data_IF_388573740534
#
_entry.id   IF_388573740534
#
_cell.length_a   1.000
_cell.length_b   1.000
_cell.length_c   1.000
_cell.angle_alpha   90.00
_cell.angle_beta   90.00
_cell.angle_gamma   90.00
#
_symmetry.space_group_name_H-M   'P 1'
#
loop_
_entity.id
_entity.type
_entity.pdbx_description
1 polymer ?
#
# COMPACT_ATOMS: atom_id res chain seq x y z
N UNK A 1 22.40 -58.43 -11.50
CA UNK A 1 22.32 -57.02 -11.84
C UNK A 1 20.81 -57.33 -11.53
N UNK A 2 19.75 -56.83 -10.49
CA UNK A 2 18.58 -57.12 -10.04
C UNK A 2 17.91 -55.52 -10.26
N UNK A 3 16.91 -55.91 -10.85
CA UNK A 3 16.03 -54.96 -11.02
C UNK A 3 14.89 -54.61 -9.90
N UNK A 4 14.71 -53.44 -9.48
CA UNK A 4 13.71 -53.50 -8.09
C UNK A 4 12.60 -53.72 -8.50
N UNK A 5 11.66 -54.74 -7.82
CA UNK A 5 10.29 -54.68 -8.47
C UNK A 5 9.42 -53.70 -8.53
N UNK A 6 8.69 -53.40 -9.74
CA UNK A 6 7.73 -52.52 -9.70
C UNK A 6 6.89 -51.76 -8.83
N UNK A 7 6.68 -52.15 -7.62
CA UNK A 7 5.95 -51.50 -6.46
C UNK A 7 6.78 -50.46 -5.88
N UNK A 8 8.04 -51.51 -6.21
CA UNK A 8 9.15 -50.20 -5.33
C UNK A 8 9.37 -48.94 -6.07
N UNK A 9 9.58 -48.98 -7.02
CA UNK A 9 9.30 -47.93 -8.23
C UNK A 9 8.45 -46.64 -8.41
N UNK A 10 7.07 -47.74 -8.29
CA UNK A 10 6.06 -46.40 -8.39
C UNK A 10 5.94 -45.60 -6.87
N UNK A 11 6.19 -46.30 -5.53
CA UNK A 11 6.43 -45.91 -4.21
C UNK A 11 7.09 -44.57 -4.06
N UNK A 12 8.52 -44.81 -4.87
CA UNK A 12 9.49 -44.11 -4.43
C UNK A 12 8.94 -42.76 -5.61
N UNK A 13 8.60 -42.97 -7.06
CA UNK A 13 7.44 -41.86 -7.44
C UNK A 13 6.47 -41.23 -7.25
N UNK A 14 5.66 -42.00 -6.28
CA UNK A 14 4.53 -41.34 -5.19
C UNK A 14 5.01 -40.25 -3.98
N UNK A 15 6.09 -40.81 -3.69
CA UNK A 15 7.14 -40.14 -2.56
C UNK A 15 7.42 -38.24 -3.29
N UNK A 16 8.09 -38.64 -4.65
CA UNK A 16 8.95 -37.30 -5.10
C UNK A 16 7.32 -36.33 -5.11
N UNK A 17 6.39 -36.82 -5.79
CA UNK A 17 5.21 -36.18 -6.34
C UNK A 17 4.94 -35.55 -5.06
N UNK A 18 4.52 -36.56 -4.28
CA UNK A 18 3.70 -36.02 -2.73
C UNK A 18 4.90 -34.85 -2.16
N UNK A 19 6.61 -35.04 -2.40
CA UNK A 19 7.60 -33.87 -2.39
C UNK A 19 7.74 -32.53 -3.00
N UNK A 20 7.36 -32.74 -4.14
CA UNK A 20 7.05 -31.87 -5.25
C UNK A 20 6.00 -31.07 -4.63
N UNK A 21 4.32 -31.78 -4.67
CA UNK A 21 3.35 -31.00 -3.90
C UNK A 21 3.97 -30.64 -2.74
N UNK A 22 4.11 -30.84 -1.49
CA UNK A 22 4.47 -30.19 -0.47
C UNK A 22 5.13 -28.52 -0.85
N UNK A 23 6.25 -28.88 -1.53
CA UNK A 23 7.25 -27.73 -1.69
C UNK A 23 6.13 -26.59 -2.32
N UNK A 24 5.41 -26.92 -3.19
CA UNK A 24 4.37 -26.47 -4.35
C UNK A 24 3.62 -25.64 -3.24
N UNK A 25 3.31 -26.14 -1.96
CA UNK A 25 2.14 -25.37 -1.35
C UNK A 25 2.63 -24.18 -0.24
N UNK A 26 3.89 -24.36 0.15
CA UNK A 26 4.42 -23.33 0.52
C UNK A 26 4.65 -21.99 -0.49
N UNK A 27 4.14 -21.95 -1.69
CA UNK A 27 4.66 -20.46 -2.33
C UNK A 27 3.06 -19.96 -2.71
N UNK A 28 2.16 -19.97 -1.85
CA UNK A 28 0.91 -19.50 -2.73
C UNK A 28 0.06 -19.18 -1.34
N UNK A 29 0.85 -18.05 -0.63
CA UNK A 29 -0.16 -16.93 0.29
C UNK A 29 0.55 -15.89 0.86
N UNK A 30 1.51 -15.33 0.48
CA UNK A 30 1.71 -14.29 0.85
C UNK A 30 0.90 -12.98 -0.01
N UNK A 31 -0.33 -12.72 1.04
CA UNK A 31 -1.24 -11.33 0.30
C UNK A 31 -1.53 -11.31 1.49
N UNK A 32 -1.14 -10.05 2.31
CA UNK A 32 -1.39 -8.53 2.89
C UNK A 32 -0.11 -8.18 3.74
N UNK A 33 -0.17 -7.01 3.24
CA UNK A 33 1.42 -6.35 4.03
C UNK A 33 1.34 -6.56 5.32
N UNK A 34 2.20 -8.24 6.27
CA UNK A 34 2.95 -8.14 7.11
C UNK A 34 4.27 -8.00 7.39
N UNK A 35 5.00 -7.18 8.36
CA UNK A 35 6.13 -6.54 8.93
C UNK A 35 6.46 -5.14 8.86
N UNK A 36 5.80 -4.52 8.64
CA UNK A 36 6.25 -3.26 8.93
C UNK A 36 6.72 -2.96 10.04
N UNK A 37 7.81 -1.57 10.13
CA UNK A 37 8.15 -0.71 11.31
C UNK A 37 7.66 0.71 11.15
N UNK A 38 8.04 1.28 12.24
CA UNK A 38 7.32 2.91 12.60
C UNK A 38 8.45 3.23 11.24
N UNK A 39 8.07 4.03 10.56
CA UNK A 39 8.99 5.19 9.97
C UNK A 39 9.69 5.82 10.15
N UNK A 40 10.83 6.46 9.94
CA UNK A 40 11.71 7.37 10.58
C UNK A 40 11.01 8.81 10.32
N UNK A 41 10.74 9.64 11.31
CA UNK A 41 9.08 10.38 11.15
C UNK A 41 9.87 11.41 10.07
N UNK A 42 8.95 11.80 8.83
CA UNK A 42 8.63 12.22 7.70
C UNK A 42 9.68 12.18 6.42
N UNK A 43 10.04 10.54 6.97
CA UNK A 43 10.83 10.34 5.95
C UNK A 43 10.25 9.99 4.44
N UNK A 44 9.29 9.84 4.35
CA UNK A 44 8.36 9.73 3.11
C UNK A 44 7.40 11.28 2.92
N UNK A 45 7.84 12.12 2.57
CA UNK A 45 7.65 13.50 2.82
C UNK A 45 6.24 14.14 1.73
N UNK A 46 5.96 13.38 1.05
CA UNK A 46 4.93 13.08 0.05
C UNK A 46 3.49 12.32 0.46
N UNK A 47 3.99 11.34 1.67
CA UNK A 47 2.55 10.96 2.18
C UNK A 47 1.90 12.21 2.58
N UNK A 48 0.14 11.20 2.49
CA UNK A 48 -0.83 12.42 2.74
C UNK A 48 -1.97 11.43 3.58
N UNK A 49 -2.85 11.99 4.61
CA UNK A 49 -3.92 11.45 4.92
C UNK A 49 -5.47 12.01 4.53
N UNK A 50 -6.11 10.88 4.08
CA UNK A 50 -7.40 11.29 3.98
C UNK A 50 -8.50 11.73 5.14
N UNK A 51 -9.07 12.66 5.46
CA UNK A 51 -9.73 12.76 6.48
C UNK A 51 -11.04 12.84 6.58
N UNK A 52 -11.92 12.55 6.98
CA UNK A 52 -13.71 12.45 7.33
C UNK A 52 -14.12 13.03 8.45
N UNK A 53 -13.85 14.17 8.88
CA UNK A 53 -13.82 14.63 10.40
C UNK A 53 -12.09 14.28 11.38
N UNK A 54 -12.76 13.51 11.57
CA UNK A 54 -11.32 13.43 12.96
C UNK A 54 -11.45 11.30 12.35
N UNK A 55 -12.14 11.08 11.60
CA UNK A 55 -11.78 9.30 11.23
C UNK A 55 -10.98 9.78 10.09
N UNK A 56 -9.75 8.85 9.74
CA UNK A 56 -8.80 8.64 8.93
C UNK A 56 -9.76 7.61 7.73
N UNK A 57 -9.60 8.36 6.86
CA UNK A 57 -10.22 7.59 5.04
C UNK A 57 -9.94 6.43 4.79
N UNK A 58 -8.09 7.58 3.89
CA UNK A 58 -7.40 6.64 3.21
C UNK A 58 -5.89 7.13 3.32
N UNK A 59 -4.99 6.99 2.37
CA UNK A 59 -3.99 7.62 2.34
C UNK A 59 -3.94 8.37 0.64
N UNK A 60 -2.97 8.89 0.85
CA UNK A 60 -2.66 9.08 -0.62
C UNK A 60 -1.22 10.36 -1.09
N UNK A 61 -0.72 10.50 -2.08
CA UNK A 61 0.68 11.07 -2.17
C UNK A 61 0.58 12.13 -3.10
N UNK A 62 1.75 13.22 -2.68
CA UNK A 62 1.45 14.50 -3.19
C UNK A 62 2.51 14.07 -4.38
N UNK A 63 1.91 15.22 -5.22
CA UNK A 63 2.86 14.57 -7.03
C UNK A 63 3.20 16.14 -7.00
N UNK A 64 2.46 17.26 -6.74
CA UNK A 64 2.72 18.76 -7.33
C UNK A 64 2.35 19.53 -5.76
N UNK A 65 2.53 20.30 -5.55
CA UNK A 65 2.09 21.44 -4.54
C UNK A 65 0.79 21.28 -4.58
N UNK A 66 -0.17 21.19 -4.76
CA UNK A 66 -1.71 21.27 -4.78
C UNK A 66 -2.34 20.19 -5.56
N UNK A 67 -1.48 19.09 -5.85
CA UNK A 67 -1.81 17.72 -6.51
C UNK A 67 -1.36 16.60 -5.56
N UNK A 68 -2.93 15.43 -5.81
CA UNK A 68 -2.52 14.56 -4.64
C UNK A 68 -2.67 13.77 -5.62
N UNK A 69 -1.81 12.28 -5.18
CA UNK A 69 -2.76 11.25 -6.34
C UNK A 69 -3.18 10.58 -5.12
N UNK A 70 -4.29 9.42 -5.23
CA UNK A 70 -4.95 8.23 -4.26
C UNK A 70 -6.31 7.09 -4.82
N UNK A 71 -6.39 6.81 -4.72
CA UNK A 71 -7.84 5.49 -4.98
C UNK A 71 -9.06 6.34 -5.26
N UNK A 72 -9.63 5.50 -6.33
CA UNK A 72 -10.56 6.33 -7.00
C UNK A 72 -12.20 6.13 -5.67
N UNK A 73 -11.82 4.83 -4.87
CA UNK A 73 -13.03 4.21 -4.10
C UNK A 73 -12.92 5.04 -2.78
N UNK A 74 -11.47 6.01 -2.71
CA UNK A 74 -11.70 6.83 -1.52
C UNK A 74 -12.28 7.97 -1.54
N UNK A 75 -12.95 8.38 -2.50
CA UNK A 75 -14.07 9.65 -2.69
C UNK A 75 -15.02 9.54 -2.18
N UNK A 76 -15.11 10.72 -1.16
CA UNK A 76 -16.46 10.70 -0.84
C UNK A 76 -16.87 12.48 -0.92
N UNK A 77 -17.87 12.58 -0.16
CA UNK A 77 -18.54 13.83 -0.65
C UNK A 77 -17.87 15.16 -0.13
N UNK A 78 -17.40 15.02 1.09
CA UNK A 78 -16.35 15.83 1.83
C UNK A 78 -15.52 15.59 2.93
N UNK A 79 -14.29 16.06 2.91
CA UNK A 79 -12.88 15.24 3.43
C UNK A 79 -12.34 16.66 2.70
N UNK A 80 -10.58 16.43 3.89
CA UNK A 80 -9.76 17.17 3.97
C UNK A 80 -8.91 15.95 3.86
N UNK A 81 -7.86 17.24 3.67
CA UNK A 81 -5.94 16.05 2.86
C UNK A 81 -5.02 16.86 4.23
N UNK A 82 -4.60 16.17 4.94
CA UNK A 82 -3.45 16.49 5.59
C UNK A 82 -2.01 15.91 4.97
N UNK A 83 -1.04 16.88 5.18
CA UNK A 83 0.49 16.36 4.76
C UNK A 83 0.81 16.62 6.55
N UNK A 84 2.23 15.92 5.96
CA UNK A 84 3.38 16.27 7.06
C UNK A 84 3.48 15.71 8.75
N UNK A 85 2.37 15.04 8.38
CA UNK A 85 2.12 14.56 9.83
C UNK A 85 2.68 12.46 10.12
N UNK A 86 3.39 12.71 11.10
CA UNK A 86 3.96 11.34 11.57
C UNK A 86 2.79 10.83 12.63
N UNK A 87 2.47 11.37 13.24
CA UNK A 87 1.11 10.60 14.61
C UNK A 87 0.15 11.24 14.40
N UNK A 88 -0.56 10.48 13.95
CA UNK A 88 -2.16 11.03 14.35
C UNK A 88 -2.98 11.48 15.13
N UNK A 89 -2.31 10.59 16.13
CA UNK A 89 -2.69 11.44 17.38
C UNK A 89 -1.82 12.68 18.08
N UNK A 90 -0.96 12.90 18.28
CA UNK A 90 0.14 14.10 18.39
C UNK A 90 0.52 15.21 17.58
N UNK A 91 -0.13 16.44 17.19
CA UNK A 91 0.09 17.38 17.12
C UNK A 91 1.65 17.64 16.56
N UNK A 92 1.62 17.37 14.91
CA UNK A 92 2.68 17.47 14.46
C UNK A 92 3.39 19.22 13.76
N UNK A 93 4.32 19.97 14.04
CA UNK A 93 4.46 21.29 14.36
C UNK A 93 4.34 21.40 12.41
N UNK A 94 4.40 20.87 11.51
CA UNK A 94 4.95 20.79 10.30
C UNK A 94 3.41 19.97 9.41
N UNK A 95 2.08 19.85 10.22
CA UNK A 95 0.98 19.49 9.75
C UNK A 95 -0.16 20.85 8.98
N UNK A 96 -0.07 20.25 7.83
CA UNK A 96 -1.36 21.31 6.74
C UNK A 96 -2.20 20.35 6.87
N UNK A 97 -3.37 21.48 7.12
CA UNK A 97 -4.53 20.66 6.76
C UNK A 97 -4.91 21.32 5.73
N UNK A 98 -5.78 20.50 4.53
CA UNK A 98 -6.17 21.27 3.45
C UNK A 98 -7.52 20.83 2.83
N UNK A 99 -8.21 21.66 2.31
CA UNK A 99 -9.39 21.46 2.10
C UNK A 99 -9.50 20.98 0.44
N UNK A 100 -10.00 20.41 -0.31
CA UNK A 100 -10.49 19.69 -1.44
C UNK A 100 -11.53 20.86 -2.24
N UNK A 101 -10.46 20.93 -3.64
CA UNK A 101 -10.89 21.51 -4.84
C UNK A 101 -11.47 21.11 -5.34
N UNK A 102 -11.37 19.80 -5.67
CA UNK A 102 -11.70 19.02 -6.61
C UNK A 102 -11.85 17.43 -6.28
N UNK A 103 -12.39 16.55 -7.23
CA UNK A 103 -11.74 14.62 -7.13
C UNK A 103 -12.46 14.42 -8.59
N UNK A 104 -11.40 14.12 -9.04
CA UNK A 104 -11.22 13.63 -10.36
C UNK A 104 -10.50 12.07 -10.52
N UNK A 105 -11.92 11.45 -10.57
CA UNK A 105 -11.49 9.87 -10.60
C UNK A 105 -11.22 9.68 -11.94
N UNK A 106 -10.43 8.29 -12.08
CA UNK A 106 -9.87 8.03 -13.43
C UNK A 106 -11.52 7.69 -14.47
N UNK A 107 -11.73 8.03 -15.68
CA UNK A 107 -12.58 7.99 -16.50
C UNK A 107 -13.16 6.25 -16.47
N UNK A 108 -12.13 5.89 -16.31
CA UNK A 108 -12.91 3.95 -16.79
C UNK A 108 -12.89 3.29 -15.47
N UNK A 109 -12.52 4.17 -14.07
CA UNK A 109 -12.88 4.22 -12.72
C UNK A 109 -14.48 3.19 -13.05
N UNK A 110 -14.59 2.09 -12.44
CA UNK A 110 -15.99 1.63 -12.22
C UNK A 110 -15.89 1.13 -10.91
N UNK A 111 -16.78 1.20 -9.80
CA UNK A 111 -16.91 1.41 -8.50
C UNK A 111 -17.94 0.18 -8.21
N UNK A 112 -18.00 -1.29 -9.18
CA UNK A 112 -18.79 -2.20 -9.06
C UNK A 112 -18.45 -3.18 -8.01
N UNK A 113 -18.20 -3.85 -6.89
CA UNK A 113 -17.41 -4.45 -6.16
C UNK A 113 -16.97 -5.29 -6.45
N UNK A 114 -16.44 -6.14 -7.67
CA UNK A 114 -15.79 -7.05 -8.32
C UNK A 114 -14.27 -6.28 -8.98
N UNK A 115 -14.80 -5.21 -9.62
CA UNK A 115 -13.77 -4.45 -10.60
C UNK A 115 -13.24 -3.39 -9.81
N UNK A 116 -11.43 -3.85 -9.74
CA UNK A 116 -10.69 -2.68 -9.01
C UNK A 116 -9.72 -2.34 -10.07
N UNK A 117 -10.62 -2.06 -11.31
CA UNK A 117 -9.52 -1.82 -12.41
C UNK A 117 -9.70 -0.25 -12.52
N UNK A 118 -8.25 0.41 -12.81
CA UNK A 118 -8.39 1.96 -12.62
C UNK A 118 -8.74 2.74 -11.66
N UNK A 119 -8.59 1.82 -10.66
CA UNK A 119 -8.42 2.63 -9.07
C UNK A 119 -7.38 4.14 -7.97
N UNK A 120 -7.53 4.84 -9.32
CA UNK A 120 -6.64 5.99 -9.20
C UNK A 120 -8.06 6.99 -9.44
N UNK A 121 -7.19 7.89 -8.26
CA UNK A 121 -7.89 9.66 -8.49
C UNK A 121 -7.20 10.84 -8.42
N UNK A 122 -7.16 11.78 -8.99
CA UNK A 122 -6.22 13.14 -8.65
C UNK A 122 -7.44 14.04 -7.69
N UNK A 123 -6.48 14.79 -6.79
CA UNK A 123 -7.18 15.74 -5.87
C UNK A 123 -6.76 16.90 -6.13
N UNK A 124 -7.72 17.86 -6.73
CA UNK A 124 -6.72 18.96 -6.48
C UNK A 124 -6.97 19.85 -5.27
N UNK A 125 -5.80 20.70 -4.38
CA UNK A 125 -6.26 21.11 -3.08
C UNK A 125 -6.66 22.95 -3.32
N UNK A 126 -7.63 23.08 -2.43
CA UNK A 126 -7.74 24.64 -2.79
C UNK A 126 -6.61 25.33 -2.45
N UNK A 127 -5.73 25.41 -2.27
CA UNK A 127 -4.47 26.42 -2.35
C UNK A 127 -3.49 25.50 -2.36
N UNK A 128 -1.85 25.95 -1.98
CA UNK A 128 -0.44 25.17 -2.27
C UNK A 128 -0.34 24.83 -1.24
N UNK A 129 0.71 23.46 -0.85
CA UNK A 129 1.21 23.46 -0.19
C UNK A 129 2.52 23.64 0.41
N UNK A 130 2.55 24.46 1.45
CA UNK A 130 4.06 24.67 1.76
C UNK A 130 5.02 23.59 1.95
N UNK A 131 5.76 23.90 0.76
CA UNK A 131 6.78 22.78 0.59
C UNK A 131 7.98 22.74 1.24
N UNK A 132 8.68 21.97 2.03
CA UNK A 132 9.80 21.31 3.14
C UNK A 132 10.43 20.54 2.91
N UNK A 133 11.60 20.16 3.97
CA UNK A 133 11.91 18.99 4.55
C UNK A 133 10.86 17.78 4.69
N UNK A 134 9.68 17.98 5.25
CA UNK A 134 8.39 17.31 5.79
C UNK A 134 7.80 17.52 4.88
N UNK A 135 7.25 17.89 3.90
CA UNK A 135 5.64 18.11 3.15
C UNK A 135 6.53 18.52 1.34
N UNK A 136 7.05 17.33 0.42
CA UNK A 136 7.54 17.59 -0.46
C UNK A 136 6.73 16.06 -1.80
N UNK A 137 6.95 16.83 -2.99
CA UNK A 137 5.86 16.05 -4.09
C UNK A 137 7.23 14.92 -4.39
N UNK A 138 6.49 13.69 -4.37
CA UNK A 138 7.41 12.62 -5.17
C UNK A 138 6.81 13.01 -6.92
N UNK A 139 8.06 12.44 -7.59
CA UNK A 139 8.31 12.29 -8.88
C UNK A 139 7.59 10.85 -9.16
N UNK A 140 7.15 10.89 -10.63
CA UNK A 140 5.93 9.97 -10.85
C UNK A 140 7.22 9.00 -12.01
N UNK A 141 6.59 7.86 -12.39
CA UNK A 141 7.78 6.89 -12.31
C UNK A 141 7.62 7.10 -13.69
N UNK A 142 8.52 6.99 -14.41
CA UNK A 142 8.93 7.10 -16.37
C UNK A 142 8.46 5.54 -16.62
N UNK A 143 8.75 4.71 -16.36
CA UNK A 143 8.66 3.58 -16.42
C UNK A 143 7.66 2.28 -15.75
N UNK A 144 7.29 1.42 -16.31
CA UNK A 144 6.72 -0.04 -15.70
C UNK A 144 7.52 -0.38 -14.69
N UNK A 145 7.09 -1.12 -13.72
CA UNK A 145 7.99 -1.81 -12.55
C UNK A 145 7.97 -2.86 -12.88
N UNK A 146 9.21 -3.66 -12.16
CA UNK A 146 9.67 -5.23 -13.04
C UNK A 146 9.09 -5.74 -11.99
N UNK A 147 9.11 -7.28 -11.93
CA UNK A 147 8.41 -8.37 -11.15
C UNK A 147 9.86 -8.28 -10.67
N UNK A 148 9.15 -7.95 -9.16
CA UNK A 148 10.83 -9.19 -8.06
C UNK A 148 11.96 -7.32 -8.14
N UNK A 149 11.43 -6.58 -8.58
CA UNK A 149 11.86 -4.84 -8.08
C UNK A 149 11.50 -4.83 -6.85
N UNK A 150 12.50 -3.97 -5.92
CA UNK A 150 11.52 -3.86 -4.12
C UNK A 150 11.56 -2.61 -4.65
N UNK A 151 10.11 -2.28 -3.42
CA UNK A 151 9.38 -1.22 -3.32
C UNK A 151 9.23 -1.19 -1.76
N UNK A 152 9.07 0.34 -1.24
CA UNK A 152 8.69 0.33 -0.05
C UNK A 152 7.20 1.08 0.16
N UNK A 153 6.05 0.59 0.56
CA UNK A 153 5.01 0.85 1.13
C UNK A 153 4.87 2.13 2.16
N UNK A 154 4.26 3.02 2.74
CA UNK A 154 3.80 3.49 3.88
C UNK A 154 1.97 4.32 4.07
N UNK A 155 1.56 3.80 5.04
CA UNK A 155 0.33 4.10 5.57
C UNK A 155 0.10 4.34 7.08
N UNK A 156 -0.91 4.58 8.28
CA UNK A 156 -1.53 4.55 8.90
C UNK A 156 -2.79 3.25 9.28
N UNK A 157 -2.39 2.44 8.38
CA UNK A 157 -3.70 1.73 7.86
C UNK A 157 -3.82 0.27 9.12
N UNK A 158 -4.55 -0.74 9.00
CA UNK A 158 -4.63 -1.46 10.55
C UNK A 158 -3.49 -2.36 10.54
N UNK A 159 -2.46 -2.37 11.60
CA UNK A 159 -1.77 -3.41 12.12
C UNK A 159 -1.64 -4.82 11.82
N UNK A 160 -3.13 -5.47 12.14
CA UNK A 160 -3.54 -6.13 12.31
C UNK A 160 -4.78 -7.18 10.97
N UNK A 161 -3.77 -8.62 10.57
CA UNK A 161 -4.80 -9.25 9.91
C UNK A 161 -5.24 -10.91 10.96
N UNK A 162 -5.89 -10.86 9.83
CA UNK A 162 -6.73 -12.99 10.59
C UNK A 162 -5.37 -13.40 11.04
N UNK A 163 -4.09 -12.87 9.98
CA UNK A 163 -2.70 -13.90 10.64
C UNK A 163 -1.62 -12.93 11.39
N UNK A 164 -1.96 -12.17 12.08
CA UNK A 164 -1.10 -11.59 12.62
C UNK A 164 -1.18 -10.26 13.36
N UNK A 165 -0.64 -9.50 14.65
CA UNK A 165 -0.71 -8.81 14.91
C UNK A 165 0.83 -7.93 14.58
N UNK A 166 1.22 -6.92 14.14
CA UNK A 166 2.40 -6.11 14.37
C UNK A 166 3.00 -5.91 15.29
N UNK A 167 4.40 -5.18 15.36
CA UNK A 167 5.05 -4.53 16.62
C UNK A 167 4.72 -3.07 15.96
N UNK A 168 3.06 -2.38 16.41
CA UNK A 168 3.17 -1.11 16.30
C UNK A 168 1.81 -0.38 16.62
N UNK A 169 2.05 0.72 16.88
CA UNK A 169 1.12 1.77 17.85
C UNK A 169 0.33 1.83 16.59
N UNK A 170 -1.57 1.79 17.28
CA UNK A 170 -2.46 2.24 16.20
C UNK A 170 -2.29 3.61 15.63
N UNK A 171 -2.04 4.09 14.49
CA UNK A 171 -2.14 5.61 14.59
C UNK A 171 -0.77 6.54 14.44
N UNK A 172 0.22 5.11 14.74
CA UNK A 172 1.68 5.94 13.82
C UNK A 172 1.65 5.62 12.97
N UNK A 173 2.61 6.06 11.87
CA UNK A 173 2.93 5.96 10.66
C UNK A 173 3.93 4.74 10.28
N UNK A 174 3.46 3.63 9.63
CA UNK A 174 4.60 2.52 9.44
C UNK A 174 4.86 2.86 7.81
N UNK A 175 6.26 2.10 7.68
CA UNK A 175 7.00 1.83 6.55
C UNK A 175 7.25 0.03 6.24
N UNK A 176 6.82 -0.64 5.32
CA UNK A 176 7.57 -2.10 4.82
C UNK A 176 8.48 -1.93 3.71
N UNK A 177 9.82 -1.99 3.96
CA UNK A 177 10.82 -2.14 3.02
C UNK A 177 10.84 -3.40 2.67
N UNK A 178 11.48 -3.45 1.41
CA UNK A 178 12.07 -5.14 0.72
C UNK A 178 10.64 -5.92 0.15
N UNK A 179 9.39 -5.45 -0.28
CA UNK A 179 8.17 -5.83 -1.17
C UNK A 179 8.83 -6.05 -1.98
N UNK A 180 8.56 -7.16 -2.88
CA UNK A 180 8.84 -7.61 -4.19
C UNK A 180 7.22 -7.14 -5.20
N UNK A 181 7.50 -6.18 -5.91
CA UNK A 181 6.36 -6.38 -6.68
C UNK A 181 5.73 -7.28 -7.69
N UNK A 182 5.13 -8.36 -6.81
CA UNK A 182 4.15 -9.80 -7.44
C UNK A 182 3.63 -9.00 -8.80
N UNK A 183 2.98 -7.84 -8.73
CA UNK A 183 2.14 -7.73 -9.69
C UNK A 183 2.03 -6.16 -9.67
N UNK A 184 1.22 -5.44 -10.26
CA UNK A 184 0.38 -3.99 -10.52
C UNK A 184 -0.75 -3.68 -10.02
N UNK A 185 -0.45 -3.57 -8.57
CA UNK A 185 -1.75 -3.37 -7.51
C UNK A 185 -1.62 -2.08 -6.56
N UNK A 186 -2.27 -1.19 -7.24
CA UNK A 186 -1.76 0.45 -6.16
C UNK A 186 -2.37 -0.13 -5.25
N UNK A 187 -1.56 -0.44 -3.86
CA UNK A 187 -1.49 -0.01 -2.58
C UNK A 187 -1.80 0.61 -2.41
N UNK A 188 -3.06 1.78 -1.67
CA UNK A 188 -4.02 2.76 -1.34
C UNK A 188 -4.38 2.28 0.05
N UNK A 189 -4.64 1.00 0.68
CA UNK A 189 -5.93 0.94 1.22
C UNK A 189 -4.86 1.10 2.94
N UNK A 190 -5.70 1.91 3.75
CA UNK A 190 -5.74 1.78 4.93
C UNK A 190 -6.25 0.43 5.53
#
# INVERSE_FOLDING_TARGET
MGHPPPAVVWTWMFLLLLLEAWAGHLRAQESKVLGGQECEAHSQPWQTALFQGVRLLCGGVLIEDNWVLTAAHCKKRKYTVRLGDHSLKNKDSSEQEMAVAQSIPHPCYNGSNEDHSHDLMLIRLRGRASLGPQVKPINLADHCPEVGQKCTISGWGTVTSPRGRFRGSAGVWWCSAGHHILGIRPLWAA
#
